data_IF_690263493123
#
_entry.id   IF_690263493123
#
_cell.length_a   1.000
_cell.length_b   1.000
_cell.length_c   1.000
_cell.angle_alpha   90.00
_cell.angle_beta   90.00
_cell.angle_gamma   90.00
#
_symmetry.space_group_name_H-M   'P 1'
#
loop_
_entity.id
_entity.type
_entity.pdbx_description
1 polymer ?
#
# COMPACT_ATOMS: atom_id res chain seq x y z
N UNK A 1 -30.64 -35.06 8.00
CA UNK A 1 -30.20 -34.10 7.08
C UNK A 1 -29.68 -32.63 8.10
N UNK A 2 -28.48 -32.75 8.51
CA UNK A 2 -27.73 -32.05 9.17
C UNK A 2 -27.68 -30.43 8.07
N UNK A 3 -27.94 -29.52 7.83
CA UNK A 3 -27.27 -28.63 7.19
C UNK A 3 -26.55 -27.73 7.68
N UNK A 4 -25.00 -28.00 7.31
CA UNK A 4 -24.01 -27.52 7.65
C UNK A 4 -24.06 -26.18 6.83
N UNK A 5 -24.12 -25.13 7.95
CA UNK A 5 -23.77 -23.60 7.47
C UNK A 5 -22.48 -22.88 7.43
N UNK A 6 -21.64 -22.81 6.29
CA UNK A 6 -20.99 -22.48 6.02
C UNK A 6 -20.78 -20.73 6.65
N UNK A 7 -20.50 -20.49 7.64
CA UNK A 7 -19.95 -19.45 8.17
C UNK A 7 -19.16 -18.78 6.84
N UNK A 8 -19.36 -17.37 6.48
CA UNK A 8 -18.41 -17.09 5.61
C UNK A 8 -17.38 -16.52 6.28
N UNK A 9 -15.90 -17.09 5.64
CA UNK A 9 -14.67 -16.42 6.58
C UNK A 9 -14.55 -15.25 6.85
N UNK A 10 -14.07 -14.78 8.01
CA UNK A 10 -13.66 -13.11 8.40
C UNK A 10 -12.34 -12.83 7.17
N UNK A 11 -13.22 -12.52 5.17
CA UNK A 11 -12.06 -11.51 4.82
C UNK A 11 -11.20 -11.11 5.81
N UNK A 12 -10.15 -11.17 5.70
CA UNK A 12 -8.87 -10.58 6.88
C UNK A 12 -9.22 -8.95 6.39
N UNK A 13 -9.92 -8.47 7.48
CA UNK A 13 -9.95 -6.85 7.19
C UNK A 13 -8.65 -6.24 6.96
N UNK A 14 -9.48 -5.57 5.62
CA UNK A 14 -8.93 -4.71 5.07
C UNK A 14 -7.83 -3.47 5.91
N UNK A 15 -6.59 -3.76 6.25
CA UNK A 15 -6.17 -2.73 7.63
C UNK A 15 -6.42 -1.67 7.52
N UNK A 16 -6.77 -0.74 8.13
CA UNK A 16 -6.39 0.27 8.39
C UNK A 16 -5.38 1.48 7.78
N UNK A 17 -5.43 2.12 6.34
CA UNK A 17 -4.27 2.82 6.34
C UNK A 17 -4.69 4.12 6.09
N UNK A 18 -3.97 5.26 6.77
CA UNK A 18 -4.01 6.45 6.66
C UNK A 18 -4.04 7.48 5.17
N UNK A 19 -4.98 8.41 5.43
CA UNK A 19 -6.03 9.02 4.77
C UNK A 19 -5.01 9.56 3.34
N UNK A 20 -3.40 10.04 4.07
CA UNK A 20 -2.52 10.18 2.96
C UNK A 20 -1.61 9.82 2.01
N UNK A 21 -1.89 8.42 2.76
CA UNK A 21 -1.40 7.13 1.93
C UNK A 21 -1.92 7.24 0.65
N UNK A 22 -1.60 7.35 -0.65
CA UNK A 22 -1.77 7.21 -1.99
C UNK A 22 -1.26 5.81 -2.77
N UNK A 23 -2.26 5.16 -3.39
CA UNK A 23 -1.80 3.74 -3.98
C UNK A 23 -0.91 4.30 -5.08
N UNK A 24 -0.20 3.26 -5.78
CA UNK A 24 0.71 3.18 -6.91
C UNK A 24 1.32 1.99 -6.67
N UNK A 25 2.45 1.72 -7.93
CA UNK A 25 3.32 1.02 -8.10
C UNK A 25 4.72 1.50 -7.78
N UNK A 26 4.94 0.78 -6.28
CA UNK A 26 6.29 0.74 -6.25
C UNK A 26 7.03 -0.38 -6.45
N UNK A 27 8.46 0.23 -6.59
CA UNK A 27 9.45 -0.73 -6.82
C UNK A 27 10.60 -0.49 -6.30
N UNK A 28 11.29 -1.35 -5.30
CA UNK A 28 12.45 -1.16 -4.80
C UNK A 28 14.00 -0.75 -5.56
N UNK A 29 14.51 -0.22 -5.26
CA UNK A 29 16.03 0.47 -6.51
C UNK A 29 17.32 -0.12 -5.43
N UNK A 30 17.92 1.35 -5.28
CA UNK A 30 18.87 0.57 -4.10
C UNK A 30 18.75 1.43 -2.92
N UNK A 31 18.54 1.41 -1.68
CA UNK A 31 17.92 2.35 -0.65
C UNK A 31 19.29 3.77 -0.69
N UNK A 32 18.76 4.80 -0.74
CA UNK A 32 17.14 5.02 -0.43
C UNK A 32 16.37 5.48 -1.59
N UNK A 33 16.93 4.97 -2.66
CA UNK A 33 16.35 5.21 -3.66
C UNK A 33 14.68 4.23 -4.51
N UNK A 34 13.92 4.36 -4.77
CA UNK A 34 12.88 4.06 -5.02
C UNK A 34 12.27 4.15 -6.41
N UNK A 35 11.40 3.42 -6.99
CA UNK A 35 10.17 4.29 -7.76
C UNK A 35 8.94 3.77 -7.75
N UNK A 36 8.32 4.91 -7.98
CA UNK A 36 6.11 5.04 -7.64
C UNK A 36 6.25 5.41 -9.00
N UNK A 37 5.24 4.72 -9.43
CA UNK A 37 4.43 4.79 -10.66
C UNK A 37 5.57 4.99 -11.75
N UNK A 38 6.58 4.36 -12.17
CA UNK A 38 7.60 5.32 -12.95
C UNK A 38 8.53 6.06 -13.03
N UNK A 39 8.20 6.53 -11.51
CA UNK A 39 8.54 8.15 -11.27
C UNK A 39 10.14 7.97 -10.43
N UNK A 40 11.03 8.40 -10.06
CA UNK A 40 12.00 7.99 -9.11
C UNK A 40 11.80 8.87 -7.77
N UNK A 41 11.88 8.36 -6.81
CA UNK A 41 11.30 8.53 -4.97
C UNK A 41 12.58 8.05 -4.48
N UNK A 42 12.74 8.94 -3.36
CA UNK A 42 13.48 8.90 -2.37
C UNK A 42 12.82 8.36 -0.99
N UNK A 43 13.17 7.11 -0.19
CA UNK A 43 12.95 7.13 0.87
C UNK A 43 13.47 7.89 1.86
N UNK A 44 12.90 8.02 3.03
CA UNK A 44 13.08 8.45 3.88
C UNK A 44 14.44 7.90 5.09
N UNK A 45 15.35 8.28 5.84
CA UNK A 45 15.90 7.47 6.46
C UNK A 45 14.96 6.16 7.32
N UNK A 46 13.86 6.73 8.05
CA UNK A 46 13.44 5.72 8.35
C UNK A 46 12.38 4.99 8.03
N UNK A 47 12.14 5.01 7.02
CA UNK A 47 10.79 4.12 5.98
C UNK A 47 11.13 3.34 6.26
N UNK A 48 9.89 3.32 6.51
CA UNK A 48 9.10 1.50 7.25
C UNK A 48 8.03 0.54 5.80
N UNK A 49 8.24 -0.40 5.42
CA UNK A 49 7.85 -1.39 4.36
C UNK A 49 7.10 -2.63 5.00
N UNK A 50 6.10 -2.39 4.91
CA UNK A 50 4.84 -3.15 5.24
C UNK A 50 4.35 -4.14 4.29
N UNK A 51 4.58 -5.97 4.82
CA UNK A 51 4.32 -6.74 3.62
C UNK A 51 2.69 -6.64 3.85
N UNK A 52 2.15 -7.59 2.96
CA UNK A 52 0.62 -8.28 3.19
C UNK A 52 0.30 -8.89 4.54
N UNK A 53 1.03 -9.06 5.29
CA UNK A 53 0.68 -9.50 6.61
C UNK A 53 1.13 -8.19 7.40
N UNK A 54 0.89 -7.71 7.72
CA UNK A 54 1.63 -5.54 8.16
C UNK A 54 2.61 -6.26 8.85
N UNK A 55 3.53 -7.03 8.36
CA UNK A 55 5.40 -6.98 9.14
C UNK A 55 6.32 -6.51 8.70
N UNK A 56 6.92 -5.77 9.05
CA UNK A 56 8.07 -4.78 8.60
C UNK A 56 9.11 -6.17 7.58
N UNK A 57 9.40 -5.38 6.25
CA UNK A 57 10.29 -6.28 5.22
C UNK A 57 11.24 -5.05 5.56
N UNK A 58 12.64 -6.15 5.01
CA UNK A 58 14.05 -5.17 4.44
C UNK A 58 13.60 -4.87 2.78
N UNK A 59 13.90 -3.35 2.60
CA UNK A 59 14.06 -3.03 1.35
C UNK A 59 15.20 -3.90 0.88
N UNK A 60 16.33 -4.28 1.23
CA UNK A 60 16.91 -5.27 0.28
C UNK A 60 16.51 -6.76 -0.02
N UNK A 61 15.23 -7.25 0.50
CA UNK A 61 13.98 -8.31 0.22
C UNK A 61 13.90 -8.38 -1.12
N UNK A 62 13.47 -7.00 -1.15
CA UNK A 62 12.28 -6.78 -2.51
C UNK A 62 12.87 -6.52 -3.52
N UNK A 63 12.11 -7.26 -4.83
CA UNK A 63 12.68 -7.16 -5.99
C UNK A 63 11.07 -6.71 -7.31
N UNK A 64 11.58 -6.10 -8.01
CA UNK A 64 10.54 -5.90 -9.04
C UNK A 64 9.50 -5.09 -8.30
N UNK A 65 8.24 -4.97 -8.73
CA UNK A 65 6.76 -4.30 -8.74
C UNK A 65 6.30 -4.34 -7.82
N UNK A 66 5.34 -3.97 -6.88
CA UNK A 66 4.77 -4.05 -5.75
C UNK A 66 3.40 -2.81 -5.96
N UNK A 67 1.97 -3.36 -5.63
CA UNK A 67 0.97 -2.65 -5.55
C UNK A 67 1.44 -2.42 -4.27
N UNK A 68 1.27 -0.74 -4.05
CA UNK A 68 1.69 -0.56 -2.41
C UNK A 68 0.92 0.82 -2.12
N UNK A 69 0.03 0.98 -1.18
CA UNK A 69 -0.04 1.90 0.00
C UNK A 69 1.49 3.16 -0.19
N UNK A 70 1.35 4.45 -0.46
CA UNK A 70 2.68 4.88 -0.05
C UNK A 70 2.54 6.17 0.48
N UNK A 71 2.91 6.55 2.33
CA UNK A 71 2.58 7.77 2.57
C UNK A 71 3.95 8.49 2.42
N UNK A 72 4.28 9.72 2.61
CA UNK A 72 5.41 10.88 2.47
C UNK A 72 4.92 11.73 3.82
N UNK A 73 6.53 11.78 3.78
CA UNK A 73 7.03 12.61 5.02
C UNK A 73 6.42 14.41 4.57
N UNK A 74 6.52 15.68 5.56
CA UNK A 74 6.27 16.69 4.83
C UNK A 74 7.97 17.27 4.56
N UNK A 75 8.71 16.71 4.45
CA UNK A 75 10.03 16.87 3.07
C UNK A 75 9.71 15.98 1.90
N UNK A 76 8.54 15.11 1.77
CA UNK A 76 8.43 14.76 0.45
C UNK A 76 8.90 13.80 -0.11
N UNK A 77 9.89 12.93 1.29
CA UNK A 77 10.27 11.89 0.97
C UNK A 77 9.58 10.50 1.24
N UNK A 78 9.29 9.44 1.05
CA UNK A 78 8.47 8.34 0.86
C UNK A 78 8.71 8.00 2.76
N UNK A 79 7.77 8.04 3.74
CA UNK A 79 8.31 7.83 5.30
C UNK A 79 7.38 6.25 5.33
N UNK A 80 6.54 5.91 4.84
CA UNK A 80 5.99 4.42 4.67
C UNK A 80 5.43 4.04 3.46
N UNK A 81 5.57 2.55 3.05
CA UNK A 81 5.24 1.87 2.15
C UNK A 81 4.10 0.56 2.98
N UNK A 82 3.38 0.19 2.27
CA UNK A 82 2.45 -0.84 2.56
C UNK A 82 2.28 -1.62 1.40
N UNK A 83 2.77 -2.76 1.03
CA UNK A 83 2.57 -3.65 0.02
C UNK A 83 1.24 -4.22 0.16
N UNK A 84 0.21 -4.00 -1.32
CA UNK A 84 -0.96 -4.38 -0.76
C UNK A 84 -1.12 -5.94 -1.06
N UNK A 85 -2.28 -6.28 -1.11
CA UNK A 85 -3.24 -7.53 -1.57
C UNK A 85 -4.11 -7.03 -2.49
N UNK A 86 -4.18 -8.32 -3.71
CA UNK A 86 -5.22 -7.80 -4.76
C UNK A 86 -6.69 -6.92 -3.90
N UNK A 87 -7.11 -7.39 -3.00
CA UNK A 87 -8.25 -7.14 -2.73
C UNK A 87 -8.09 -5.42 -2.24
N UNK A 88 -7.09 -5.63 -1.21
CA UNK A 88 -6.54 -4.24 -0.35
C UNK A 88 -6.57 -3.01 -1.64
N UNK A 89 -5.75 -3.63 -3.06
CA UNK A 89 -5.88 -2.38 -3.89
C UNK A 89 -6.98 -1.70 -4.14
N UNK A 90 -7.78 -3.10 -4.46
CA UNK A 90 -9.19 -2.77 -4.93
C UNK A 90 -10.06 -1.45 -3.95
N UNK A 91 -10.02 -2.03 -2.96
CA UNK A 91 -10.49 -0.70 -2.08
C UNK A 91 -9.89 0.25 -2.12
N UNK A 92 -8.53 0.32 -2.21
CA UNK A 92 -7.52 1.60 -2.25
C UNK A 92 -8.01 2.30 -3.52
N UNK A 93 -7.96 1.88 -4.68
CA UNK A 93 -8.27 2.55 -5.77
C UNK A 93 -10.21 3.22 -5.83
N UNK A 94 -10.91 2.68 -5.44
CA UNK A 94 -12.21 2.12 -4.89
C UNK A 94 -12.34 4.23 -3.85
N UNK A 95 -11.11 3.95 -2.80
CA UNK A 95 -11.23 5.08 -2.10
C UNK A 95 -10.60 6.38 -3.04
N UNK A 96 -9.15 6.02 -3.70
CA UNK A 96 -9.20 7.76 -4.80
C UNK A 96 -9.95 7.83 -5.52
N UNK A 97 -10.74 7.11 -6.31
CA UNK A 97 -11.78 7.53 -7.08
C UNK A 97 -12.51 8.03 -6.42
N UNK A 98 -12.99 8.00 -5.28
CA UNK A 98 -14.49 8.66 -4.64
C UNK A 98 -13.95 9.87 -4.29
N UNK A 99 -12.39 10.24 -3.51
CA UNK A 99 -12.00 11.10 -3.43
C UNK A 99 -11.73 12.39 -4.67
N UNK A 100 -11.38 11.76 -5.92
CA UNK A 100 -11.50 12.38 -7.10
C UNK A 100 -12.93 12.65 -7.58
N UNK A 101 -13.97 12.28 -7.56
CA UNK A 101 -15.17 12.60 -7.64
C UNK A 101 -15.97 13.61 -7.00
N UNK A 102 -15.33 13.76 -5.13
CA UNK A 102 -15.43 14.70 -4.65
C UNK A 102 -15.08 16.10 -4.83
N UNK A 103 -13.84 16.04 -5.09
CA UNK A 103 -13.20 17.01 -5.42
C UNK A 103 -13.66 17.60 -7.15
N UNK A 104 -14.46 16.97 -7.66
CA UNK A 104 -15.03 17.79 -9.22
C UNK A 104 -16.45 18.43 -9.15
N UNK A 105 -16.50 18.60 -7.44
CA UNK A 105 -18.17 19.26 -7.62
C UNK A 105 -18.44 20.96 -6.93
#
# INVERSE_FOLDING_TARGET
>A
MALAWSLPAPAQGTRSFPEAARPGRFAMRIFPEATLDGEPVRLGAGTRIFDQRNMIVMPASLSGSFDALVERDPAGNVSRVWLLTPEELLAAQAREQARSAASGR
#
